data_IF_221783815871
#
_entry.id   IF_221783815871
#
_cell.length_a   1.000
_cell.length_b   1.000
_cell.length_c   1.000
_cell.angle_alpha   90.00
_cell.angle_beta   90.00
_cell.angle_gamma   90.00
#
_symmetry.space_group_name_H-M   'P 1'
#
loop_
_entity.id
_entity.type
_entity.pdbx_description
1 polymer ?
#
# COMPACT_ATOMS: atom_id res chain seq x y z
N UNK A 1 -17.52 0.35 -6.90
CA UNK A 1 -18.62 -0.81 -7.35
C UNK A 1 -20.00 0.13 -7.25
N UNK A 2 -20.94 0.46 -7.70
CA UNK A 2 -22.27 0.95 -7.68
C UNK A 2 -23.06 0.12 -6.66
N UNK A 3 -23.44 0.16 -5.54
CA UNK A 3 -24.13 -0.41 -4.68
C UNK A 3 -25.35 -0.55 -4.92
N UNK A 4 -25.47 -1.42 -5.69
CA UNK A 4 -26.96 -2.03 -5.86
C UNK A 4 -27.49 -3.02 -4.83
N UNK A 5 -28.98 -1.94 -3.99
CA UNK A 5 -29.02 -2.62 -2.59
C UNK A 5 -29.75 -3.68 -2.73
N UNK A 6 -30.44 -3.83 -4.21
CA UNK A 6 -30.93 -5.11 -3.95
C UNK A 6 -30.97 -5.60 -5.47
N UNK A 7 -31.17 -6.58 -5.78
CA UNK A 7 -31.69 -7.00 -7.61
C UNK A 7 -32.69 -8.27 -7.37
N UNK A 8 -33.69 -7.69 -8.82
CA UNK A 8 -34.64 -9.09 -8.62
C UNK A 8 -34.47 -10.88 -9.23
N UNK A 9 -34.84 -11.54 -8.39
CA UNK A 9 -34.58 -12.93 -8.56
C UNK A 9 -35.71 -13.85 -8.61
N UNK A 10 -37.18 -13.31 -9.06
CA UNK A 10 -38.18 -13.58 -9.61
C UNK A 10 -38.26 -15.01 -10.85
N UNK A 11 -37.39 -14.26 -11.93
CA UNK A 11 -36.60 -14.88 -12.79
C UNK A 11 -36.09 -16.12 -12.70
N UNK A 12 -35.29 -16.61 -11.41
CA UNK A 12 -34.31 -17.48 -11.62
C UNK A 12 -34.98 -18.44 -10.78
N UNK A 13 -35.18 -19.94 -11.43
CA UNK A 13 -35.80 -20.82 -10.80
C UNK A 13 -35.12 -22.53 -9.88
N UNK A 14 -34.50 -22.24 -8.59
CA UNK A 14 -33.74 -22.70 -8.09
C UNK A 14 -34.32 -24.39 -8.37
N UNK A 15 -33.73 -25.27 -8.51
CA UNK A 15 -33.85 -27.05 -8.47
C UNK A 15 -33.86 -27.12 -6.74
N UNK A 16 -35.65 -28.05 -6.20
CA UNK A 16 -35.89 -28.30 -5.02
C UNK A 16 -34.59 -28.99 -4.05
N UNK A 17 -33.39 -29.66 -4.70
CA UNK A 17 -32.65 -29.79 -3.80
C UNK A 17 -31.05 -29.14 -3.94
N UNK A 18 -31.37 -27.80 -3.77
CA UNK A 18 -30.35 -26.86 -3.36
C UNK A 18 -30.20 -26.01 -2.48
N UNK A 19 -29.60 -26.38 -1.55
CA UNK A 19 -29.41 -25.18 -0.21
C UNK A 19 -28.22 -24.29 -0.85
N UNK A 20 -28.66 -22.70 -0.36
CA UNK A 20 -27.77 -21.70 -0.75
C UNK A 20 -26.68 -21.63 0.65
N UNK A 21 -25.40 -21.11 0.13
CA UNK A 21 -25.03 -20.62 1.59
C UNK A 21 -25.60 -19.03 1.69
N UNK A 22 -26.02 -17.74 0.79
CA UNK A 22 -26.83 -16.98 1.31
C UNK A 22 -28.23 -17.22 0.68
N UNK A 23 -29.42 -17.45 1.65
CA UNK A 23 -30.26 -17.21 0.28
C UNK A 23 -31.15 -15.50 0.11
N UNK A 24 -30.32 -14.55 0.63
CA UNK A 24 -30.91 -13.20 0.21
C UNK A 24 -29.27 -13.17 -0.59
N UNK A 25 -28.66 -13.52 -1.20
CA UNK A 25 -27.69 -13.04 -2.13
C UNK A 25 -28.01 -11.79 -3.24
N UNK A 26 -29.34 -11.82 -3.23
CA UNK A 26 -29.61 -10.63 -4.19
C UNK A 26 -29.77 -9.09 -3.30
N UNK A 27 -29.75 -9.37 -2.14
CA UNK A 27 -29.80 -8.24 -1.14
C UNK A 27 -28.32 -7.58 -1.02
N UNK A 28 -27.49 -6.41 -0.85
CA UNK A 28 -26.46 -6.06 -0.53
C UNK A 28 -26.59 -6.14 1.48
N UNK A 29 -25.80 -6.64 1.54
CA UNK A 29 -25.58 -6.79 2.97
C UNK A 29 -23.93 -6.75 4.03
N UNK A 30 -24.02 -6.36 5.06
CA UNK A 30 -22.13 -6.37 5.43
C UNK A 30 -21.64 -7.49 5.62
N UNK A 31 -20.17 -7.67 4.97
CA UNK A 31 -19.54 -8.96 4.76
C UNK A 31 -18.95 -9.13 5.86
N UNK A 32 -19.25 -10.53 6.26
CA UNK A 32 -18.31 -11.25 7.23
C UNK A 32 -17.10 -11.72 7.40
N UNK A 33 -16.76 -12.19 6.15
CA UNK A 33 -15.51 -12.67 6.09
C UNK A 33 -15.16 -12.38 4.70
N UNK A 34 -13.74 -12.20 4.57
CA UNK A 34 -12.94 -12.33 3.10
C UNK A 34 -12.31 -13.47 3.29
N UNK A 35 -12.28 -14.46 2.14
CA UNK A 35 -11.60 -16.13 1.85
C UNK A 35 -10.63 -15.84 0.52
N UNK A 36 -9.48 -15.60 1.45
CA UNK A 36 -8.14 -15.86 -0.09
C UNK A 36 -8.28 -16.73 -0.75
N UNK A 37 -8.00 -16.42 -2.46
CA UNK A 37 -7.85 -17.89 -3.13
C UNK A 37 -7.44 -19.17 -3.25
N UNK A 38 -6.73 -19.39 -1.80
CA UNK A 38 -5.85 -20.60 -1.68
C UNK A 38 -7.48 -20.97 -1.13
N UNK A 39 -8.21 -20.48 0.17
CA UNK A 39 -8.77 -21.37 0.80
C UNK A 39 -10.06 -21.79 0.19
N UNK A 40 -10.39 -20.57 -1.07
CA UNK A 40 -11.68 -20.93 -2.00
C UNK A 40 -11.53 -21.74 -3.18
N UNK A 41 -10.54 -22.51 -3.28
CA UNK A 41 -10.16 -23.36 -4.18
C UNK A 41 -10.18 -24.60 -3.49
N UNK A 42 -9.83 -24.60 -1.95
CA UNK A 42 -9.93 -26.08 -1.06
C UNK A 42 -11.50 -26.05 -0.27
N UNK A 43 -12.57 -25.32 -0.51
CA UNK A 43 -13.71 -25.16 0.02
C UNK A 43 -14.63 -25.57 -1.16
N UNK A 44 -14.07 -26.25 -2.49
CA UNK A 44 -15.18 -26.34 -3.95
C UNK A 44 -15.23 -27.67 -3.43
N UNK A 45 -16.18 -28.06 -3.70
CA UNK A 45 -17.09 -29.43 -4.11
C UNK A 45 -17.56 -30.03 -5.37
N UNK A 46 -17.31 -31.22 -5.57
CA UNK A 46 -18.00 -31.60 -6.47
C UNK A 46 -19.53 -31.64 -7.02
N UNK A 47 -20.16 -31.12 -7.66
CA UNK A 47 -21.43 -31.07 -8.11
C UNK A 47 -21.59 -29.16 -8.46
N UNK A 48 -21.67 -29.24 -9.98
CA UNK A 48 -21.94 -27.48 -10.39
C UNK A 48 -22.88 -28.21 -11.65
N UNK A 49 -24.20 -27.05 -11.20
CA UNK A 49 -25.18 -27.02 -12.03
C UNK A 49 -25.01 -25.62 -12.86
N UNK A 50 -25.33 -25.90 -13.79
CA UNK A 50 -25.89 -24.35 -14.63
C UNK A 50 -27.35 -24.59 -15.00
N UNK A 51 -27.69 -23.10 -14.66
CA UNK A 51 -29.35 -22.75 -14.60
C UNK A 51 -29.73 -22.51 -16.34
N UNK A 52 -31.12 -23.05 -16.31
CA UNK A 52 -31.61 -22.73 -17.81
C UNK A 52 -31.68 -21.27 -18.13
N UNK A 53 -31.70 -20.23 -17.28
CA UNK A 53 -32.16 -18.93 -17.15
C UNK A 53 -31.11 -18.36 -17.72
N UNK A 54 -29.60 -18.30 -17.97
CA UNK A 54 -28.73 -17.24 -18.17
C UNK A 54 -27.11 -18.02 -18.10
N UNK A 55 -26.42 -17.36 -17.96
CA UNK A 55 -24.79 -18.05 -17.32
C UNK A 55 -24.87 -18.02 -15.94
N UNK A 56 -25.85 -18.58 -15.46
CA UNK A 56 -25.71 -18.72 -13.75
C UNK A 56 -25.41 -20.24 -13.12
N UNK A 57 -24.01 -20.55 -12.93
CA UNK A 57 -23.87 -21.49 -12.01
C UNK A 57 -23.76 -21.86 -10.64
N UNK A 58 -24.52 -22.62 -10.14
CA UNK A 58 -24.55 -23.41 -8.83
C UNK A 58 -23.27 -24.02 -8.57
N UNK A 59 -22.56 -23.89 -7.44
CA UNK A 59 -21.31 -24.69 -6.99
C UNK A 59 -21.24 -24.68 -5.50
N UNK A 60 -21.31 -26.28 -5.11
CA UNK A 60 -21.31 -27.07 -4.10
C UNK A 60 -19.48 -26.62 -3.51
N UNK A 61 -20.21 -25.92 -2.48
CA UNK A 61 -18.90 -25.32 -1.70
C UNK A 61 -19.16 -26.43 -0.19
N UNK A 62 -18.12 -26.65 0.70
CA UNK A 62 -17.70 -26.74 2.27
C UNK A 62 -19.30 -26.27 2.97
N UNK A 63 -19.71 -25.40 2.78
CA UNK A 63 -20.79 -24.19 3.28
C UNK A 63 -21.85 -24.24 2.87
N UNK A 64 -21.92 -24.63 1.40
CA UNK A 64 -23.18 -24.84 1.11
C UNK A 64 -22.94 -24.33 -0.23
N UNK A 65 -24.11 -24.30 -1.00
CA UNK A 65 -24.16 -23.87 -2.30
C UNK A 65 -24.14 -22.04 -3.11
N UNK A 66 -22.51 -21.88 -3.65
CA UNK A 66 -22.58 -20.56 -3.83
C UNK A 66 -23.03 -20.75 -4.97
N UNK A 67 -23.93 -19.06 -5.98
CA UNK A 67 -24.01 -18.81 -7.33
C UNK A 67 -22.86 -17.81 -7.55
N UNK A 68 -22.66 -17.95 -9.07
CA UNK A 68 -22.09 -17.51 -9.81
C UNK A 68 -22.18 -17.61 -11.36
N UNK A 69 -22.26 -16.23 -11.82
CA UNK A 69 -22.26 -15.77 -12.93
C UNK A 69 -22.98 -14.41 -13.48
N UNK A 70 -23.37 -14.54 -14.72
CA UNK A 70 -24.16 -13.53 -15.39
C UNK A 70 -25.94 -13.22 -15.69
N UNK A 71 -26.57 -12.05 -14.94
CA UNK A 71 -27.91 -12.62 -15.49
C UNK A 71 -28.05 -11.47 -16.56
N UNK A 72 -28.60 -11.86 -17.47
CA UNK A 72 -28.48 -11.30 -18.75
C UNK A 72 -29.77 -10.17 -18.81
N UNK A 73 -29.88 -9.79 -17.50
CA UNK A 73 -30.81 -8.07 -18.02
C UNK A 73 -30.29 -7.27 -17.88
N UNK A 74 -29.32 -6.88 -17.86
CA UNK A 74 -28.22 -5.65 -18.01
C UNK A 74 -28.97 -5.29 -19.71
N UNK A 75 -29.74 -5.72 -20.37
CA UNK A 75 -30.47 -5.13 -21.47
C UNK A 75 -30.92 -3.55 -21.81
N UNK A 76 -30.88 -2.81 -21.20
CA UNK A 76 -31.23 -1.74 -21.49
C UNK A 76 -30.00 -0.72 -21.60
N UNK A 77 -29.61 -0.49 -22.87
CA UNK A 77 -28.03 0.03 -23.01
C UNK A 77 -27.53 0.89 -22.31
N UNK A 78 -27.25 0.84 -20.79
CA UNK A 78 -26.23 1.56 -20.43
C UNK A 78 -24.74 1.23 -20.43
N UNK A 79 -24.05 1.29 -21.26
CA UNK A 79 -22.99 1.16 -21.12
C UNK A 79 -21.68 1.82 -19.66
N UNK A 80 -22.13 0.99 -18.54
CA UNK A 80 -21.69 1.85 -18.02
C UNK A 80 -19.95 2.02 -17.63
N UNK A 81 -19.25 2.77 -18.73
CA UNK A 81 -17.83 2.82 -18.25
C UNK A 81 -17.70 3.99 -17.53
N UNK A 82 -16.62 3.34 -16.33
CA UNK A 82 -16.79 4.53 -15.39
C UNK A 82 -15.70 5.56 -15.68
N UNK A 83 -15.85 6.57 -16.57
CA UNK A 83 -15.10 7.14 -17.28
C UNK A 83 -15.41 8.61 -16.55
N UNK A 84 -14.20 8.47 -15.38
CA UNK A 84 -14.20 9.94 -14.61
C UNK A 84 -14.11 11.27 -15.37
N UNK A 85 -15.30 11.87 -15.87
CA UNK A 85 -15.36 13.20 -16.91
C UNK A 85 -15.76 14.04 -15.74
N UNK A 86 -14.50 14.58 -15.63
CA UNK A 86 -14.77 16.43 -14.83
C UNK A 86 -15.59 16.72 -13.81
N UNK A 87 -15.39 16.00 -12.51
CA UNK A 87 -16.09 16.68 -11.76
C UNK A 87 -14.51 16.38 -10.27
N UNK A 88 -14.36 17.54 -10.00
CA UNK A 88 -12.92 17.36 -9.19
C UNK A 88 -13.23 17.37 -8.03
N UNK A 89 -14.55 17.77 -7.50
CA UNK A 89 -14.76 17.14 -5.88
C UNK A 89 -15.43 15.95 -5.69
N UNK A 90 -16.12 15.22 -6.84
CA UNK A 90 -16.27 13.58 -6.90
C UNK A 90 -14.81 12.83 -6.99
N UNK A 91 -14.11 13.23 -7.74
CA UNK A 91 -13.01 12.04 -7.88
C UNK A 91 -12.01 12.09 -6.49
N UNK A 92 -12.32 13.32 -5.65
CA UNK A 92 -11.51 13.33 -4.20
C UNK A 92 -11.97 12.48 -3.48
N UNK A 93 -13.74 12.16 -3.43
CA UNK A 93 -13.87 11.67 -2.52
C UNK A 93 -14.13 9.88 -3.22
N UNK A 94 -14.26 9.73 -4.47
CA UNK A 94 -14.19 8.42 -5.23
C UNK A 94 -12.67 7.69 -4.72
N UNK A 95 -11.97 8.75 -5.18
CA UNK A 95 -10.41 8.15 -4.57
C UNK A 95 -10.23 8.19 -3.03
N UNK A 96 -11.27 8.68 -2.31
CA UNK A 96 -10.76 8.53 -0.98
C UNK A 96 -11.39 6.98 -0.70
N UNK A 97 -12.22 6.76 -0.57
CA UNK A 97 -13.47 5.54 -1.14
C UNK A 97 -12.83 4.28 -1.71
N UNK A 98 -11.71 4.75 -2.83
CA UNK A 98 -11.50 3.33 -2.98
C UNK A 98 -9.66 3.13 -2.58
N UNK A 99 -9.31 4.23 -1.98
CA UNK A 99 -8.23 3.87 -1.28
C UNK A 99 -8.43 3.27 0.27
N UNK A 100 -9.63 3.30 0.58
CA UNK A 100 -10.20 3.13 2.00
C UNK A 100 -10.63 1.22 2.00
N UNK A 101 -11.18 1.20 0.36
CA UNK A 101 -11.00 -0.12 0.52
C UNK A 101 -10.49 -0.76 0.09
N UNK A 102 -9.22 -0.56 -0.27
CA UNK A 102 -7.82 -1.30 -0.29
C UNK A 102 -6.93 -1.11 1.25
N UNK A 103 -7.43 -0.06 1.71
CA UNK A 103 -7.11 -0.28 3.32
C UNK A 103 -7.70 -1.13 4.06
N UNK A 104 -6.95 -2.25 4.42
CA UNK A 104 -7.36 -3.50 5.15
C UNK A 104 -6.86 -2.38 6.64
N UNK A 105 -7.91 -2.40 7.38
CA UNK A 105 -8.01 -1.66 8.72
C UNK A 105 -7.00 -2.88 9.73
N UNK A 106 -6.19 -2.96 9.43
CA UNK A 106 -5.41 -3.91 10.37
C UNK A 106 -5.67 -3.28 11.93
N UNK A 107 -6.41 -4.35 12.55
CA UNK A 107 -6.82 -4.07 14.22
C UNK A 107 -5.32 -4.32 14.66
N UNK A 108 -4.82 -2.75 14.63
CA UNK A 108 -3.56 -2.35 14.69
C UNK A 108 -3.08 -2.85 15.75
N UNK A 109 -2.48 -3.89 16.32
CA UNK A 109 -1.79 -3.82 17.38
C UNK A 109 -0.58 -2.97 17.76
N UNK A 110 -0.80 -1.63 17.54
CA UNK A 110 -0.26 -0.60 18.12
C UNK A 110 0.61 -1.00 18.63
N UNK A 111 1.66 -1.47 18.65
CA UNK A 111 2.85 -1.50 19.02
C UNK A 111 3.51 -0.25 19.77
N UNK A 112 3.88 -0.36 20.84
CA UNK A 112 4.66 0.97 21.55
C UNK A 112 5.69 1.68 20.40
N UNK A 113 6.75 0.72 19.53
CA UNK A 113 7.54 1.50 18.85
C UNK A 113 7.25 2.27 17.82
N UNK A 114 5.69 1.87 17.61
CA UNK A 114 4.67 2.72 16.46
C UNK A 114 4.10 3.61 16.81
N UNK A 115 3.97 3.80 18.04
CA UNK A 115 2.93 4.86 18.95
C UNK A 115 4.51 5.89 19.15
N UNK A 116 6.06 5.34 19.11
CA UNK A 116 7.02 6.52 19.43
C UNK A 116 7.29 6.64 18.01
N UNK A 117 7.18 6.35 17.06
CA UNK A 117 7.44 6.27 15.25
C UNK A 117 6.09 7.49 15.20
N UNK A 118 4.73 7.64 15.03
CA UNK A 118 3.77 8.46 15.06
C UNK A 118 4.16 9.27 15.71
N UNK A 119 4.72 9.84 16.94
CA UNK A 119 4.74 10.80 18.06
C UNK A 119 6.41 11.61 17.74
N UNK A 120 6.92 10.83 17.06
CA UNK A 120 8.38 11.41 16.62
C UNK A 120 7.88 12.43 14.91
N UNK A 121 7.07 11.37 14.31
CA UNK A 121 6.84 11.94 13.29
C UNK A 121 5.92 13.05 13.66
N UNK A 122 4.89 13.31 14.03
CA UNK A 122 3.97 14.31 14.21
C UNK A 122 4.51 15.37 14.87
N UNK A 123 5.59 15.71 15.81
CA UNK A 123 6.31 16.20 16.51
C UNK A 123 7.51 16.73 15.56
N UNK A 124 8.05 16.18 14.71
CA UNK A 124 9.00 16.63 14.06
C UNK A 124 9.15 16.97 12.31
N UNK A 125 7.86 16.53 11.82
CA UNK A 125 6.83 17.28 10.37
C UNK A 125 6.63 18.67 10.52
N UNK A 126 7.53 19.08 9.54
CA UNK A 126 7.60 20.62 9.38
C UNK A 126 7.93 20.78 7.94
N UNK A 127 7.26 21.90 7.28
CA UNK A 127 7.52 22.24 5.77
C UNK A 127 8.45 23.32 5.49
N UNK A 128 9.07 23.11 4.25
CA UNK A 128 9.86 24.32 4.20
C UNK A 128 9.55 25.45 3.68
N UNK A 129 9.71 26.61 3.54
CA UNK A 129 9.24 27.71 2.55
C UNK A 129 8.72 27.10 1.36
N UNK A 130 9.46 26.18 0.54
CA UNK A 130 8.64 25.98 -0.90
C UNK A 130 7.84 25.11 -0.64
N UNK A 131 7.32 24.62 0.40
CA UNK A 131 6.49 23.74 0.39
C UNK A 131 6.33 22.39 1.07
N UNK A 132 7.76 21.96 1.05
CA UNK A 132 8.15 20.16 1.00
C UNK A 132 7.96 20.31 2.52
N UNK A 133 7.68 18.29 2.57
CA UNK A 133 7.72 17.63 4.16
C UNK A 133 9.22 18.09 4.13
N UNK A 134 9.33 18.24 5.27
CA UNK A 134 10.90 17.94 6.12
C UNK A 134 10.15 17.25 7.48
N UNK A 135 11.35 15.82 7.92
CA UNK A 135 10.36 15.12 8.21
C UNK A 135 11.75 14.59 9.31
N UNK A 136 12.49 14.43 9.97
CA UNK A 136 13.85 13.77 10.66
C UNK A 136 13.12 12.82 11.11
N UNK A 137 14.87 12.09 10.61
CA UNK A 137 14.53 10.65 10.97
C UNK A 137 14.53 9.77 11.98
N UNK A 138 13.81 8.96 12.64
CA UNK A 138 13.70 8.64 14.07
C UNK A 138 15.14 7.66 14.32
N UNK A 139 15.61 7.87 15.18
CA UNK A 139 16.60 6.66 15.36
C UNK A 139 16.25 6.16 16.73
N UNK A 140 16.75 4.72 16.83
CA UNK A 140 16.31 3.96 17.91
C UNK A 140 16.71 4.49 19.31
N UNK A 141 16.17 4.24 20.44
CA UNK A 141 16.40 5.05 21.37
C UNK A 141 17.86 3.79 22.49
N UNK A 142 17.93 2.63 21.80
CA UNK A 142 19.13 2.18 22.11
C UNK A 142 20.31 3.34 21.71
N UNK A 143 21.40 3.45 22.84
CA UNK A 143 22.53 4.09 22.05
C UNK A 143 23.32 2.95 21.04
N UNK A 144 23.20 4.13 20.37
CA UNK A 144 23.79 3.60 19.26
C UNK A 144 25.67 3.45 19.51
N UNK A 145 25.95 2.41 19.89
CA UNK A 145 27.46 2.37 19.48
C UNK A 145 27.92 1.96 18.76
N UNK A 146 28.33 3.19 17.78
CA UNK A 146 29.04 3.10 16.45
C UNK A 146 30.10 2.46 16.70
N UNK A 147 30.86 2.41 18.15
CA UNK A 147 31.50 1.30 18.07
C UNK A 147 32.82 1.66 17.24
N UNK A 148 33.64 1.38 16.49
CA UNK A 148 34.78 1.06 15.51
C UNK A 148 34.51 2.29 14.27
N UNK A 149 33.35 2.87 14.09
CA UNK A 149 33.12 3.54 12.96
C UNK A 149 33.68 4.92 12.64
N UNK A 150 34.44 5.40 13.58
CA UNK A 150 35.08 6.38 13.46
C UNK A 150 36.37 6.26 13.12
N UNK A 151 37.40 4.67 13.57
CA UNK A 151 38.36 4.73 13.07
C UNK A 151 38.43 3.84 11.83
N UNK A 152 37.39 3.15 11.24
CA UNK A 152 36.83 2.84 10.33
C UNK A 152 36.90 3.92 9.17
N UNK A 153 36.15 4.92 9.77
CA UNK A 153 35.75 5.86 7.98
C UNK A 153 37.63 6.44 8.31
N UNK A 154 38.15 6.95 8.87
CA UNK A 154 39.90 7.92 9.41
C UNK A 154 40.74 6.36 8.45
N UNK A 155 40.74 5.28 8.32
CA UNK A 155 41.51 4.24 7.50
C UNK A 155 41.13 4.23 6.55
N UNK A 156 39.55 4.51 5.71
CA UNK A 156 38.67 4.52 4.48
C UNK A 156 39.49 5.87 4.47
N UNK A 157 39.61 7.35 4.69
CA UNK A 157 39.73 8.01 4.34
C UNK A 157 41.72 8.21 4.14
N UNK A 158 42.31 7.78 5.04
CA UNK A 158 44.01 7.40 4.47
C UNK A 158 43.98 6.76 3.16
N UNK A 159 42.76 5.38 2.84
CA UNK A 159 43.10 4.46 1.98
C UNK A 159 42.93 5.78 0.75
N UNK A 160 42.09 6.22 0.75
CA UNK A 160 41.54 7.62 -0.40
C UNK A 160 42.69 8.10 -0.53
N UNK A 161 43.49 8.89 0.46
CA UNK A 161 44.05 9.90 0.37
C UNK A 161 45.61 9.34 -0.71
N UNK A 162 46.18 7.83 -0.10
CA UNK A 162 47.33 7.07 -0.61
C UNK A 162 46.69 7.07 -2.54
N UNK A 163 45.51 6.25 -2.29
CA UNK A 163 44.98 6.43 -4.21
C UNK A 163 45.19 7.39 -4.81
N UNK A 164 44.91 8.67 -3.76
CA UNK A 164 44.91 10.04 -4.37
C UNK A 164 46.51 10.27 -5.40
N UNK A 165 47.00 10.27 -4.48
CA UNK A 165 49.30 10.37 -4.66
C UNK A 165 49.40 9.67 -5.60
N UNK A 166 48.87 8.15 -5.63
CA UNK A 166 48.86 7.03 -6.73
C UNK A 166 48.50 7.28 -8.33
N UNK A 167 47.08 8.31 -8.25
CA UNK A 167 46.11 8.84 -9.29
C UNK A 167 45.62 10.15 -9.82
N UNK A 168 46.33 11.27 -9.94
CA UNK A 168 45.59 12.11 -9.37
C UNK A 168 45.05 12.86 -10.16
N UNK A 169 44.56 12.53 -11.48
CA UNK A 169 43.48 12.25 -12.03
C UNK A 169 42.26 11.82 -11.62
N UNK A 170 41.92 11.13 -11.08
CA UNK A 170 40.98 10.52 -10.06
C UNK A 170 40.41 11.49 -8.85
N UNK A 171 42.27 11.87 -8.09
CA UNK A 171 41.80 12.94 -7.13
C UNK A 171 40.96 14.63 -7.56
N UNK A 172 41.59 15.08 -8.78
CA UNK A 172 41.18 15.95 -9.84
C UNK A 172 39.32 16.07 -9.73
N UNK A 173 39.04 14.39 -10.27
CA UNK A 173 37.27 14.60 -10.21
C UNK A 173 37.04 14.41 -9.16
N UNK A 174 37.85 13.55 -8.12
CA UNK A 174 36.55 13.76 -6.94
C UNK A 174 36.54 15.17 -6.23
N UNK A 175 37.68 15.89 -6.60
CA UNK A 175 37.35 17.05 -5.99
C UNK A 175 36.66 18.13 -6.70
N UNK A 176 36.34 18.07 -8.17
CA UNK A 176 35.38 18.91 -8.87
C UNK A 176 33.72 18.21 -8.50
N UNK A 177 33.94 16.83 -8.11
CA UNK A 177 32.71 16.32 -7.84
C UNK A 177 31.95 17.23 -6.54
N UNK A 178 33.06 16.83 -5.36
CA UNK A 178 32.82 17.99 -3.64
C UNK A 178 32.46 18.95 -4.06
N UNK A 179 32.83 20.15 -5.41
CA UNK A 179 32.80 21.15 -5.24
C UNK A 179 31.61 21.60 -5.77
N UNK A 180 31.27 20.90 -6.94
CA UNK A 180 29.37 20.65 -7.63
C UNK A 180 28.37 20.20 -6.42
N UNK A 181 28.69 19.35 -5.45
CA UNK A 181 28.18 19.13 -4.66
C UNK A 181 27.56 19.52 -3.76
N UNK A 182 28.37 20.62 -3.33
CA UNK A 182 28.91 21.60 -1.91
C UNK A 182 27.73 22.94 -2.78
N UNK A 183 28.20 23.44 -4.50
CA UNK A 183 27.89 24.32 -5.04
C UNK A 183 25.99 24.00 -5.28
N UNK A 184 25.11 22.84 -5.27
CA UNK A 184 23.72 22.39 -5.12
C UNK A 184 23.58 22.54 -3.77
N UNK A 185 23.97 22.70 -2.72
CA UNK A 185 23.65 22.97 -1.74
C UNK A 185 23.70 21.40 -0.98
N UNK A 186 24.06 20.45 -1.67
CA UNK A 186 23.98 19.46 -0.88
C UNK A 186 24.81 18.45 -0.01
N UNK A 187 26.08 19.72 -0.08
CA UNK A 187 26.81 19.39 1.36
C UNK A 187 27.35 20.69 1.58
N UNK A 188 27.54 20.64 3.18
CA UNK A 188 27.98 22.16 3.66
C UNK A 188 29.68 21.92 4.62
N UNK A 189 30.13 22.77 4.56
CA UNK A 189 31.57 22.31 5.40
C UNK A 189 31.16 22.88 7.25
N UNK A 190 31.15 21.82 7.95
CA UNK A 190 30.89 21.58 9.67
C UNK A 190 31.68 22.49 9.96
N UNK A 191 31.22 23.47 10.90
CA UNK A 191 32.28 24.29 11.58
C UNK A 191 32.74 23.79 13.04
N UNK A 192 33.92 23.59 13.05
CA UNK A 192 34.48 23.22 14.03
C UNK A 192 34.04 23.31 15.77
N UNK A 193 33.24 24.17 16.02
CA UNK A 193 32.35 24.89 17.34
C UNK A 193 31.03 24.29 17.43
N UNK A 194 30.07 22.99 16.61
CA UNK A 194 29.04 22.60 16.79
C UNK A 194 29.71 21.57 18.31
N UNK A 195 29.15 20.97 19.24
CA UNK A 195 29.42 20.24 20.07
C UNK A 195 28.76 19.33 20.23
N UNK A 196 28.06 18.77 19.33
CA UNK A 196 27.03 17.65 19.12
C UNK A 196 26.64 17.42 17.76
N UNK A 197 27.33 16.47 17.37
CA UNK A 197 26.95 15.55 16.27
C UNK A 197 27.94 15.23 15.42
N UNK A 198 28.79 14.48 16.35
CA UNK A 198 29.52 13.38 16.47
C UNK A 198 29.08 12.32 16.82
N UNK A 199 28.52 11.59 15.49
CA UNK A 199 27.73 10.23 15.34
C UNK A 199 29.49 9.30 15.13
#
# INVERSE_FOLDING_TARGET
MISVNSFDISHIVFPSNVYLVDPTFNISNSIDALLSADIFIDILKDGKYKLDNGNLILQNTEFGCIISGNTSRFSSGSLHCGLITRYFETLNDTLKSFWEIDEIVPTRFVSDELKKCDEHFLKTMTRDTNGRFCVKIPMKDNDIELGQSQSTAIRRLKLLERRFVREPHTKDKYVEFLQEYEDLDHMQRVKEEEPGLHY
#
